data_IF_547580263113
#
_entry.id   IF_547580263113
#
_cell.length_a   1.000
_cell.length_b   1.000
_cell.length_c   1.000
_cell.angle_alpha   90.00
_cell.angle_beta   90.00
_cell.angle_gamma   90.00
#
_symmetry.space_group_name_H-M   'P 1'
#
loop_
_entity.id
_entity.type
_entity.pdbx_description
1 polymer ?
#
# COMPACT_ATOMS: atom_id res chain seq x y z
N UNK A 1 16.69 12.23 1.51
CA UNK A 1 17.47 10.96 0.32
C UNK A 1 16.86 9.73 0.23
N UNK A 2 16.20 9.41 -1.18
CA UNK A 2 15.17 7.99 -1.41
C UNK A 2 16.74 7.21 -1.10
N UNK A 3 16.40 5.92 -0.19
CA UNK A 3 16.99 4.35 -0.13
C UNK A 3 16.80 3.69 -1.58
N UNK A 4 17.86 3.08 -1.55
CA UNK A 4 17.94 2.36 -2.96
C UNK A 4 16.72 1.50 -2.42
N UNK A 5 15.90 0.63 -2.10
CA UNK A 5 14.78 0.16 -2.15
C UNK A 5 13.86 0.77 -2.50
N UNK A 6 13.57 1.71 -1.79
CA UNK A 6 12.83 3.20 -2.05
C UNK A 6 12.48 3.34 -3.70
N UNK A 7 13.42 3.52 -3.94
CA UNK A 7 13.85 3.90 -5.65
C UNK A 7 13.41 2.60 -6.40
N UNK A 8 13.69 1.19 -6.44
CA UNK A 8 13.48 0.12 -6.94
C UNK A 8 11.92 -0.42 -6.97
N UNK A 9 11.25 0.41 -5.67
CA UNK A 9 9.94 0.20 -5.20
C UNK A 9 9.01 1.44 -6.41
N UNK A 10 9.46 2.27 -6.21
CA UNK A 10 8.87 3.37 -7.09
C UNK A 10 8.97 2.86 -8.81
N UNK A 11 10.13 2.45 -9.13
CA UNK A 11 9.75 1.69 -10.47
C UNK A 11 8.99 0.99 -10.74
N UNK A 12 8.85 -0.40 -10.13
CA UNK A 12 7.99 -1.28 -9.55
C UNK A 12 6.50 -1.09 -9.90
N UNK A 13 6.07 0.40 -8.97
CA UNK A 13 4.82 1.36 -9.10
C UNK A 13 4.53 1.80 -10.54
N UNK A 14 5.55 2.59 -10.55
CA UNK A 14 5.27 3.39 -12.13
C UNK A 14 5.30 2.41 -13.22
N UNK A 15 5.95 1.14 -13.38
CA UNK A 15 5.90 -0.12 -14.26
C UNK A 15 3.99 -0.40 -14.05
N UNK A 16 3.58 -0.76 -12.59
CA UNK A 16 2.11 -1.51 -12.45
C UNK A 16 0.75 -0.41 -12.86
N UNK A 17 1.44 0.62 -13.18
CA UNK A 17 0.69 2.09 -12.82
C UNK A 17 0.23 2.39 -14.69
N UNK A 18 1.56 1.80 -15.29
CA UNK A 18 1.47 1.70 -16.91
C UNK A 18 0.76 0.70 -17.59
N UNK A 19 1.07 -0.46 -16.74
CA UNK A 19 0.67 -1.75 -17.18
C UNK A 19 -1.01 -1.81 -16.76
N UNK A 20 -1.34 -1.07 -15.76
CA UNK A 20 -2.87 -0.92 -15.38
C UNK A 20 -3.58 0.47 -15.96
N UNK A 21 -3.44 1.46 -16.70
CA UNK A 21 -3.76 2.10 -17.83
C UNK A 21 -4.58 2.16 -18.44
N UNK A 22 -5.85 1.55 -18.37
CA UNK A 22 -6.72 2.31 -19.80
C UNK A 22 -6.85 3.42 -19.16
N UNK A 23 -7.99 4.09 -19.99
CA UNK A 23 -7.90 5.32 -20.12
C UNK A 23 -9.18 6.11 -19.24
N UNK A 24 -8.96 5.72 -18.13
CA UNK A 24 -9.71 6.45 -16.56
C UNK A 24 -8.43 6.54 -15.70
N UNK A 25 -8.92 7.40 -14.32
CA UNK A 25 -8.00 7.84 -13.33
C UNK A 25 -7.73 6.43 -12.74
N UNK A 26 -6.12 6.30 -12.33
CA UNK A 26 -6.16 5.43 -11.81
C UNK A 26 -6.38 5.61 -9.95
N UNK A 27 -6.81 4.52 -9.44
CA UNK A 27 -6.80 4.73 -8.02
C UNK A 27 -5.82 3.72 -7.26
N UNK A 28 -4.92 4.42 -6.25
CA UNK A 28 -4.21 3.60 -5.63
C UNK A 28 -4.58 4.13 -4.15
N UNK A 29 -4.27 2.49 -3.63
CA UNK A 29 -4.80 2.32 -1.74
C UNK A 29 -3.16 2.12 -1.66
N UNK A 30 -3.48 3.13 -0.55
CA UNK A 30 -1.96 2.97 0.63
C UNK A 30 -2.76 3.03 1.89
N UNK A 31 -1.87 1.85 2.50
CA UNK A 31 -1.97 1.68 3.95
C UNK A 31 -0.63 1.40 4.33
N UNK A 32 -0.59 1.83 5.74
CA UNK A 32 0.83 2.05 6.54
C UNK A 32 0.36 1.78 8.13
N UNK A 33 0.75 1.24 8.60
CA UNK A 33 0.76 1.24 10.04
C UNK A 33 0.97 2.22 11.36
N UNK A 34 2.06 3.24 10.69
CA UNK A 34 2.30 4.21 11.15
C UNK A 34 2.10 5.47 10.40
N UNK A 35 3.28 6.44 10.04
CA UNK A 35 3.29 7.92 9.60
C UNK A 35 4.61 7.52 8.18
N UNK A 36 5.04 6.78 8.19
CA UNK A 36 6.33 5.98 7.56
C UNK A 36 6.07 6.10 6.07
N UNK A 37 4.76 5.69 5.88
CA UNK A 37 4.14 5.63 4.15
C UNK A 37 3.62 7.17 3.33
N UNK A 38 3.54 8.16 4.49
CA UNK A 38 3.82 9.63 3.73
C UNK A 38 4.84 10.15 3.05
N UNK A 39 6.11 9.63 3.29
CA UNK A 39 7.22 9.57 2.54
C UNK A 39 7.23 9.11 0.96
N UNK A 40 6.69 8.14 1.09
CA UNK A 40 6.64 7.16 0.00
C UNK A 40 5.14 7.51 -0.64
N UNK A 41 4.37 8.19 0.06
CA UNK A 41 3.37 9.01 -0.64
C UNK A 41 3.63 10.04 -1.52
N UNK A 42 4.26 11.03 -0.88
CA UNK A 42 5.12 12.17 -1.35
C UNK A 42 5.91 12.33 -2.90
N UNK A 43 6.70 11.34 -2.74
CA UNK A 43 7.02 10.41 -4.21
C UNK A 43 7.07 9.91 -4.83
N UNK A 44 5.46 9.38 -4.87
CA UNK A 44 4.30 9.33 -5.87
C UNK A 44 3.55 9.98 -6.53
N UNK A 45 3.09 10.71 -5.43
CA UNK A 45 2.38 12.23 -6.00
C UNK A 45 3.03 13.17 -7.45
N UNK A 46 4.39 13.43 -7.29
CA UNK A 46 5.37 13.79 -7.84
C UNK A 46 5.55 13.35 -8.85
N UNK A 47 5.34 11.86 -9.09
CA UNK A 47 6.01 10.87 -10.11
C UNK A 47 4.69 10.67 -11.63
N UNK A 48 3.18 10.51 -10.42
CA UNK A 48 1.97 10.09 -11.60
C UNK A 48 1.23 11.11 -11.53
N UNK A 49 0.90 11.59 -12.79
CA UNK A 49 -0.07 12.25 -12.85
C UNK A 49 -1.05 11.34 -13.51
N UNK A 50 -2.69 11.52 -12.95
CA UNK A 50 -3.70 11.00 -13.02
C UNK A 50 -3.85 9.70 -12.83
N UNK A 51 -3.67 9.61 -11.20
CA UNK A 51 -3.62 9.02 -10.47
C UNK A 51 -4.14 9.66 -8.96
N UNK A 52 -4.97 8.84 -8.33
CA UNK A 52 -5.68 9.38 -7.10
C UNK A 52 -5.50 8.47 -6.28
N UNK A 53 -4.68 8.82 -5.33
CA UNK A 53 -4.46 8.11 -4.01
C UNK A 53 -4.75 7.87 -2.98
N UNK A 54 -5.42 6.82 -2.13
CA UNK A 54 -5.86 6.95 -0.89
C UNK A 54 -5.41 6.44 -0.10
N UNK A 55 -4.60 7.13 0.99
CA UNK A 55 -3.69 6.79 2.25
C UNK A 55 -4.54 6.63 3.55
N UNK A 56 -4.72 5.90 3.81
CA UNK A 56 -5.04 4.94 5.43
C UNK A 56 -3.99 4.97 6.40
N UNK A 57 -3.38 5.68 7.41
CA UNK A 57 -2.77 5.40 8.43
C UNK A 57 -2.89 5.24 9.60
N UNK A 58 -3.32 3.77 10.20
CA UNK A 58 -3.33 3.17 11.71
C UNK A 58 -2.99 4.09 12.60
N UNK A 59 -2.97 5.07 12.79
CA UNK A 59 -2.29 5.62 14.20
C UNK A 59 -3.06 4.96 15.39
N UNK A 60 -4.59 4.88 15.54
CA UNK A 60 -5.03 4.30 16.87
C UNK A 60 -5.00 2.68 17.41
N UNK A 61 -3.77 2.26 16.41
CA UNK A 61 -3.72 0.93 17.09
C UNK A 61 -2.29 0.71 16.59
N UNK A 62 -1.40 1.91 16.97
CA UNK A 62 0.10 2.26 17.23
C UNK A 62 0.44 1.36 18.46
N UNK A 63 1.66 0.91 18.63
CA UNK A 63 2.61 0.25 17.79
C UNK A 63 1.87 -0.82 17.48
N UNK A 64 2.17 -1.43 16.08
CA UNK A 64 1.46 -2.77 15.52
C UNK A 64 2.94 -3.79 16.15
N UNK A 65 4.18 -3.22 16.65
CA UNK A 65 5.43 -3.95 16.41
C UNK A 65 5.40 -4.94 17.57
N UNK A 66 4.38 -4.73 19.01
CA UNK A 66 4.44 -5.53 19.89
C UNK A 66 2.93 -6.35 19.63
N UNK A 67 2.23 -6.49 18.69
CA UNK A 67 0.96 -7.57 18.77
C UNK A 67 1.52 -8.43 18.44
N UNK A 68 0.46 -9.32 18.51
CA UNK A 68 0.62 -11.05 18.05
C UNK A 68 0.59 -10.56 16.49
N UNK A 69 0.88 -11.79 15.76
CA UNK A 69 0.99 -12.03 14.05
C UNK A 69 -0.63 -12.04 13.85
N UNK A 70 -1.19 -12.69 14.65
CA UNK A 70 -2.92 -12.50 13.71
C UNK A 70 -3.06 -11.41 14.52
N UNK A 71 -3.34 -10.70 15.26
CA UNK A 71 -3.66 -8.85 15.66
C UNK A 71 -3.45 -8.63 14.65
N UNK A 72 -1.97 -8.24 14.02
CA UNK A 72 -1.52 -7.42 13.62
C UNK A 72 -2.07 -8.40 11.66
N UNK A 73 -2.16 -9.25 11.49
CA UNK A 73 -2.92 -10.00 9.87
C UNK A 73 -4.56 -9.34 9.85
N UNK A 74 -5.25 -9.56 11.34
CA UNK A 74 -6.51 -8.74 11.60
C UNK A 74 -6.87 -7.73 11.23
N UNK A 75 -5.88 -6.37 11.87
CA UNK A 75 -6.13 -4.81 11.54
C UNK A 75 -5.46 -5.19 10.18
N UNK A 76 -4.50 -5.36 9.66
CA UNK A 76 -3.93 -5.72 8.33
C UNK A 76 -5.05 -5.90 7.00
N UNK A 77 -6.31 -7.32 7.80
CA UNK A 77 -6.82 -7.12 6.55
C UNK A 77 -8.35 -6.05 7.05
N UNK A 78 -8.67 -5.62 8.02
CA UNK A 78 -9.50 -4.29 8.39
C UNK A 78 -9.27 -3.31 7.30
N UNK A 79 -8.54 -3.03 7.60
CA UNK A 79 -7.74 -1.53 6.73
C UNK A 79 -7.89 -1.84 5.17
N UNK A 80 -7.74 -2.91 4.82
CA UNK A 80 -7.42 -3.58 3.00
C UNK A 80 -9.21 -3.17 3.14
N UNK A 81 -9.74 -4.20 3.60
CA UNK A 81 -11.20 -3.96 3.68
C UNK A 81 -12.12 -2.74 3.51
N UNK A 82 -11.40 -1.91 4.04
CA UNK A 82 -11.66 -0.63 3.98
C UNK A 82 -11.66 0.33 3.01
N UNK A 83 -10.08 0.29 2.16
CA UNK A 83 -9.19 0.95 1.14
C UNK A 83 -10.45 0.27 -0.13
N UNK A 84 -10.92 -1.00 0.40
CA UNK A 84 -11.35 -1.44 -0.82
C UNK A 84 -12.87 -1.01 -1.44
N UNK A 85 -13.21 -0.50 -0.56
CA UNK A 85 -15.15 0.13 -1.08
C UNK A 85 -14.76 1.67 -1.72
N UNK A 86 -13.02 2.09 -1.80
CA UNK A 86 -12.89 3.25 -2.60
C UNK A 86 -12.70 2.44 -4.21
N UNK A 87 -12.67 1.39 -4.68
CA UNK A 87 -12.82 0.47 -5.72
C UNK A 87 -11.38 1.13 -6.40
N UNK A 88 -10.05 0.47 -5.20
CA UNK A 88 -8.90 1.26 -5.52
C UNK A 88 -8.09 -0.13 -6.77
N UNK A 89 -7.78 0.38 -7.57
CA UNK A 89 -6.88 -0.98 -8.71
C UNK A 89 -5.68 -1.54 -8.51
N UNK A 90 -4.88 -0.56 -7.27
CA UNK A 90 -3.75 -1.29 -7.08
C UNK A 90 -3.79 -1.15 -4.84
N UNK A 91 -2.96 -1.85 -4.75
CA UNK A 91 -3.04 -1.98 -3.12
C UNK A 91 -1.22 -1.57 -2.47
N UNK A 92 -1.31 -0.61 -1.96
CA UNK A 92 0.22 -0.84 -1.79
C UNK A 92 0.23 -0.54 0.00
N UNK A 93 1.50 -1.50 0.29
CA UNK A 93 1.35 -1.55 2.11
C UNK A 93 2.93 -1.40 2.62
N UNK A 94 2.87 -0.45 3.17
CA UNK A 94 3.89 -0.03 4.04
C UNK A 94 4.15 -0.21 5.56
N UNK A 95 4.20 -1.99 5.92
CA UNK A 95 4.34 -2.17 7.03
C UNK A 95 5.43 -2.90 7.61
N UNK A 96 6.21 -2.46 8.84
CA UNK A 96 7.68 -3.30 9.02
C UNK A 96 7.58 -5.17 9.02
N UNK A 97 6.84 -5.35 8.28
CA UNK A 97 6.16 -6.85 9.03
C UNK A 97 6.37 -7.97 7.85
N UNK A 98 7.18 -8.98 7.54
CA UNK A 98 6.96 -9.80 6.62
C UNK A 98 5.82 -10.57 6.61
N UNK A 99 5.15 -10.40 7.49
CA UNK A 99 4.48 -11.71 8.10
C UNK A 99 2.85 -11.69 7.19
N UNK A 100 2.45 -10.76 7.01
CA UNK A 100 1.44 -10.11 6.28
C UNK A 100 0.82 -10.38 5.04
N UNK A 101 1.99 -10.35 4.36
CA UNK A 101 2.07 -10.69 3.15
C UNK A 101 1.69 -11.95 2.69
N UNK A 102 1.58 -13.01 3.39
CA UNK A 102 0.50 -14.71 3.71
C UNK A 102 -0.93 -14.35 3.58
N UNK A 103 -1.50 -13.12 3.99
CA UNK A 103 -2.80 -13.24 4.24
C UNK A 103 -3.03 -12.16 3.24
N UNK A 104 -2.64 -11.70 2.84
CA UNK A 104 -3.07 -10.43 1.71
C UNK A 104 -2.76 -11.51 0.26
N UNK A 105 -2.15 -12.63 0.11
CA UNK A 105 -2.49 -13.50 -0.90
C UNK A 105 -3.81 -13.75 -1.44
N UNK A 106 -4.59 -13.76 -0.69
CA UNK A 106 -5.81 -14.13 -0.91
C UNK A 106 -6.81 -12.98 -1.66
N UNK A 107 -5.94 -12.19 -1.51
CA UNK A 107 -6.83 -10.76 -2.26
C UNK A 107 -5.91 -10.71 -3.60
N UNK A 108 -4.63 -11.24 -3.76
CA UNK A 108 -3.91 -11.44 -5.06
C UNK A 108 -4.89 -11.86 -6.53
N UNK A 109 -6.31 -12.49 -6.32
CA UNK A 109 -7.05 -12.85 -6.92
C UNK A 109 -7.70 -11.88 -7.52
N UNK A 110 -7.66 -10.83 -7.01
CA UNK A 110 -8.28 -9.18 -7.12
C UNK A 110 -7.92 -8.16 -7.49
N UNK A 111 -6.86 -7.77 -6.88
CA UNK A 111 -5.96 -6.83 -7.03
C UNK A 111 -4.66 -7.16 -7.21
N UNK A 112 -4.08 -6.19 -7.86
CA UNK A 112 -2.35 -6.08 -8.05
C UNK A 112 -1.76 -5.27 -6.39
N UNK A 113 -1.17 -6.06 -5.61
CA UNK A 113 -0.43 -5.63 -4.73
C UNK A 113 1.15 -5.06 -4.65
N UNK A 114 1.61 -4.40 -3.92
CA UNK A 114 2.95 -3.76 -3.59
C UNK A 114 3.46 -3.74 -1.93
N UNK A 115 4.48 -3.81 -2.01
CA UNK A 115 5.05 -4.47 -0.78
C UNK A 115 6.36 -4.01 -0.04
N UNK A 116 6.95 -4.19 0.80
CA UNK A 116 8.22 -4.05 1.42
C UNK A 116 9.08 -2.91 0.53
N UNK A 117 9.12 -1.54 1.06
CA UNK A 117 10.10 -0.29 0.54
C UNK A 117 10.79 0.11 1.75
#
# INVERSE_FOLDING_TARGET
MLSSRQKGFLLKLSILIMENKPFHTLKVGVFDSGLGGLTVLSELTKVSSGVKFFYLGDTARVPYGIRSDETIIKYSLECTRFLLKFEIDILVINSLQHRQCESYRSFKKRIPFLENF
#
